data_IF_276851842335
#
_entry.id   IF_276851842335
#
_cell.length_a   1.000
_cell.length_b   1.000
_cell.length_c   1.000
_cell.angle_alpha   90.00
_cell.angle_beta   90.00
_cell.angle_gamma   90.00
#
_symmetry.space_group_name_H-M   'P 1'
#
loop_
_entity.id
_entity.type
_entity.pdbx_description
1 polymer ?
#
# COMPACT_ATOMS: atom_id res chain seq x y z
N UNK A 1 -5.75 5.03 -5.07
CA UNK A 1 -4.20 3.93 -4.57
C UNK A 1 -3.49 2.79 -5.81
N UNK A 2 -4.80 1.77 -5.30
CA UNK A 2 -4.54 0.40 -5.93
C UNK A 2 -4.43 0.77 -7.79
N UNK A 3 -5.01 1.27 -8.59
CA UNK A 3 -4.99 1.70 -10.22
C UNK A 3 -3.33 2.46 -10.22
N UNK A 4 -2.93 3.47 -9.13
CA UNK A 4 -1.69 3.84 -9.33
C UNK A 4 -0.64 3.07 -9.61
N UNK A 5 -0.78 2.30 -7.97
CA UNK A 5 0.25 1.16 -8.22
C UNK A 5 0.27 0.40 -9.33
N UNK A 6 -0.75 -0.49 -9.30
CA UNK A 6 -1.18 -1.00 -10.91
C UNK A 6 -0.30 -0.22 -11.82
N UNK A 7 -0.38 0.90 -12.43
CA UNK A 7 -0.13 1.53 -13.22
C UNK A 7 1.68 1.15 -13.17
N UNK A 8 2.12 2.07 -12.42
CA UNK A 8 3.29 1.92 -11.82
C UNK A 8 4.23 0.30 -12.41
N UNK A 9 3.51 -0.65 -11.87
CA UNK A 9 3.77 -1.96 -11.59
C UNK A 9 3.45 -2.24 -13.52
N UNK A 10 2.93 -1.97 -14.27
CA UNK A 10 3.26 -2.48 -15.82
C UNK A 10 3.73 -1.36 -16.57
N UNK A 11 4.14 -0.57 -16.22
CA UNK A 11 4.97 0.39 -16.58
C UNK A 11 7.06 -0.06 -16.49
N UNK A 12 6.78 -0.78 -15.12
CA UNK A 12 7.84 -1.50 -15.16
C UNK A 12 8.09 -3.22 -15.19
N UNK A 13 7.29 -3.39 -16.59
CA UNK A 13 6.65 -4.93 -17.44
C UNK A 13 6.64 -5.80 -16.30
N UNK A 14 5.58 -5.76 -15.41
CA UNK A 14 4.95 -7.02 -14.53
C UNK A 14 3.64 -6.85 -15.23
N UNK A 15 3.19 -7.94 -15.08
CA UNK A 15 1.72 -8.40 -15.52
C UNK A 15 1.18 -7.79 -14.06
N UNK A 16 0.07 -7.38 -14.09
CA UNK A 16 -1.08 -6.74 -12.97
C UNK A 16 -2.92 -7.65 -13.77
N UNK A 17 -2.89 -7.67 -12.35
CA UNK A 17 -4.47 -8.02 -11.96
C UNK A 17 -5.25 -7.37 -10.85
N UNK A 18 -6.25 -6.07 -11.21
CA UNK A 18 -6.81 -5.72 -10.51
C UNK A 18 -7.96 -6.60 -9.75
N UNK A 19 -7.94 -6.88 -8.50
CA UNK A 19 -9.11 -7.50 -8.01
C UNK A 19 -10.09 -6.24 -7.71
N UNK A 20 -11.59 -6.53 -7.88
CA UNK A 20 -12.55 -5.82 -7.55
C UNK A 20 -13.58 -6.63 -7.69
N UNK A 21 -14.39 -5.77 -6.21
CA UNK A 21 -15.97 -5.85 -6.45
C UNK A 21 -16.59 -6.90 -7.91
N UNK A 22 -16.72 -5.56 -8.50
CA UNK A 22 -17.34 -5.68 -9.83
C UNK A 22 -16.20 -5.11 -10.93
N UNK A 23 -15.89 -6.00 -12.18
CA UNK A 23 -15.18 -6.23 -12.82
C UNK A 23 -15.74 -5.30 -14.21
N UNK A 24 -17.15 -5.15 -14.28
CA UNK A 24 -17.82 -4.61 -15.41
C UNK A 24 -17.75 -2.75 -14.99
N UNK A 25 -17.15 -2.09 -13.84
CA UNK A 25 -17.53 -0.81 -13.47
C UNK A 25 -16.37 -0.27 -14.62
N UNK A 26 -17.14 0.86 -14.91
CA UNK A 26 -16.28 1.96 -15.94
C UNK A 26 -14.85 2.31 -15.69
N UNK A 27 -14.42 2.79 -14.26
CA UNK A 27 -13.56 3.30 -14.01
C UNK A 27 -12.06 1.86 -14.04
N UNK A 28 -12.78 0.42 -14.04
CA UNK A 28 -11.80 -0.70 -13.90
C UNK A 28 -11.34 -0.96 -15.25
N UNK A 29 -12.71 -0.72 -16.39
CA UNK A 29 -12.59 -0.81 -17.93
C UNK A 29 -11.46 -0.07 -18.42
N UNK A 30 -11.27 1.24 -18.21
CA UNK A 30 -10.89 2.62 -18.33
C UNK A 30 -9.30 2.10 -17.98
N UNK A 31 -9.14 1.87 -16.77
CA UNK A 31 -8.13 1.47 -16.03
C UNK A 31 -7.24 0.56 -16.95
N UNK A 32 -8.14 -0.73 -17.43
CA UNK A 32 -6.99 -2.14 -18.28
C UNK A 32 -6.72 -1.09 -19.97
N UNK A 33 -7.64 -0.75 -20.18
CA UNK A 33 -7.83 0.40 -21.46
C UNK A 33 -6.37 0.86 -21.74
N UNK A 34 -6.27 2.04 -20.90
CA UNK A 34 -4.96 2.71 -20.84
C UNK A 34 -3.92 2.27 -19.63
N UNK A 35 -4.15 1.48 -19.33
CA UNK A 35 -2.55 0.83 -18.50
C UNK A 35 -1.95 -0.17 -19.52
N UNK A 36 -0.25 -0.19 -19.36
CA UNK A 36 0.36 -0.68 -20.22
C UNK A 36 -0.02 -2.10 -20.41
N UNK A 37 0.97 -2.53 -21.66
CA UNK A 37 0.38 -4.08 -21.31
C UNK A 37 0.63 -5.10 -20.71
N UNK A 38 -0.36 -5.97 -20.25
CA UNK A 38 -0.10 -7.26 -19.09
C UNK A 38 -1.24 -6.65 -18.03
N UNK A 39 -1.72 -5.46 -18.10
CA UNK A 39 -2.90 -4.90 -17.43
C UNK A 39 -4.31 -6.01 -17.44
N UNK A 40 -4.81 -6.78 -16.62
CA UNK A 40 -6.29 -7.29 -16.88
C UNK A 40 -7.01 -6.72 -15.05
N UNK A 41 -8.20 -7.81 -15.13
CA UNK A 41 -9.37 -7.00 -14.20
C UNK A 41 -9.41 -8.68 -13.47
N UNK A 42 -9.80 -8.84 -12.53
CA UNK A 42 -10.37 -9.71 -11.84
C UNK A 42 -11.43 -9.67 -10.85
N UNK A 43 -12.36 -10.80 -10.15
CA UNK A 43 -12.77 -10.52 -8.99
C UNK A 43 -10.72 -10.75 -7.58
N UNK A 44 -11.27 -10.67 -6.16
CA UNK A 44 -10.57 -10.22 -5.46
C UNK A 44 -9.51 -12.34 -5.51
N UNK A 45 -10.66 -13.15 -5.38
CA UNK A 45 -9.85 -14.60 -5.75
C UNK A 45 -9.02 -14.76 -6.81
N UNK A 46 -9.65 -14.58 -8.18
CA UNK A 46 -8.73 -14.13 -9.29
C UNK A 46 -7.47 -13.44 -9.40
N UNK A 47 -7.65 -12.51 -8.53
CA UNK A 47 -6.20 -11.39 -8.66
C UNK A 47 -5.27 -12.25 -7.33
N UNK A 48 -5.97 -12.69 -6.10
CA UNK A 48 -5.00 -13.27 -5.31
C UNK A 48 -4.41 -14.67 -5.64
N UNK A 49 -5.07 -15.39 -6.58
CA UNK A 49 -4.02 -16.79 -7.46
C UNK A 49 -3.26 -16.40 -8.30
N UNK A 50 -3.61 -15.31 -8.85
CA UNK A 50 -2.49 -14.96 -10.35
C UNK A 50 -1.44 -14.10 -10.16
N UNK A 51 -1.78 -13.03 -8.58
CA UNK A 51 -0.15 -12.55 -8.57
C UNK A 51 0.81 -13.32 -7.59
N UNK A 52 2.07 -13.39 -7.95
CA UNK A 52 3.17 -13.58 -6.45
C UNK A 52 3.29 -12.86 -5.43
N UNK A 53 2.76 -11.46 -5.76
CA UNK A 53 2.82 -10.51 -4.83
C UNK A 53 1.67 -9.69 -4.88
N UNK A 54 1.28 -9.88 -3.52
CA UNK A 54 -0.38 -8.93 -3.32
C UNK A 54 -0.17 -7.73 -2.90
N UNK A 55 -0.87 -6.73 -3.43
CA UNK A 55 -0.80 -4.99 -2.88
C UNK A 55 -2.14 -5.12 -2.83
N UNK A 56 -2.53 -5.06 -1.49
CA UNK A 56 -3.67 -4.86 -0.43
C UNK A 56 -3.84 -3.34 -0.70
N UNK A 57 -4.77 -2.45 -1.02
CA UNK A 57 -4.99 -0.86 -1.07
C UNK A 57 -6.01 -0.50 -1.13
N UNK A 58 -7.22 -0.81 -0.16
CA UNK A 58 -8.68 -0.98 0.00
C UNK A 58 -8.79 0.14 1.14
N UNK A 59 -9.88 0.78 1.03
CA UNK A 59 -9.87 1.60 2.61
C UNK A 59 -10.44 0.52 3.51
N UNK A 60 -10.12 0.99 5.10
CA UNK A 60 -9.63 0.20 5.99
C UNK A 60 -10.85 -0.73 6.19
N UNK A 61 -12.33 0.06 6.13
CA UNK A 61 -13.50 -0.62 6.17
C UNK A 61 -13.77 -1.70 5.28
N UNK A 62 -13.19 -2.38 4.13
CA UNK A 62 -13.58 -2.74 3.70
C UNK A 62 -12.52 -4.16 3.53
N UNK A 63 -11.49 -3.45 4.40
CA UNK A 63 -9.87 -4.71 4.24
C UNK A 63 -10.29 -5.79 4.29
N UNK A 64 -11.41 -6.22 5.64
CA UNK A 64 -10.88 -7.40 6.22
C UNK A 64 -12.00 -8.51 5.08
N UNK A 65 -13.34 -7.84 4.47
CA UNK A 65 -14.09 -8.09 3.91
C UNK A 65 -13.07 -8.56 2.22
N UNK A 66 -12.28 -7.48 1.65
CA UNK A 66 -11.46 -8.08 0.94
C UNK A 66 -10.52 -8.95 0.79
N UNK A 67 -10.52 -9.23 1.89
CA UNK A 67 -8.91 -10.34 2.60
C UNK A 67 -10.50 -11.70 2.53
N UNK A 68 -11.09 -11.57 3.25
CA UNK A 68 -12.32 -12.66 2.80
C UNK A 68 -12.53 -13.32 1.52
N UNK A 69 -13.13 -12.56 0.41
CA UNK A 69 -13.30 -12.14 -0.79
C UNK A 69 -12.07 -12.68 -1.67
N UNK A 70 -10.95 -12.39 -1.28
CA UNK A 70 -9.47 -13.30 -1.71
C UNK A 70 -9.18 -14.49 -1.70
N UNK A 71 -9.84 -14.80 -0.50
CA UNK A 71 -9.37 -16.32 0.33
C UNK A 71 -8.07 -16.49 0.59
N UNK A 72 -7.72 -16.54 2.11
CA UNK A 72 -6.30 -16.26 2.52
C UNK A 72 -5.95 -17.23 2.05
N UNK A 73 -6.00 -18.38 1.71
CA UNK A 73 -5.21 -19.41 1.04
C UNK A 73 -4.55 -19.18 -0.22
N UNK A 74 -5.44 -18.58 -1.19
CA UNK A 74 -4.51 -17.88 -2.42
C UNK A 74 -3.50 -17.04 -2.05
N UNK A 75 -3.22 -16.61 -0.75
CA UNK A 75 -2.41 -15.32 -0.36
C UNK A 75 -1.24 -16.42 0.25
N UNK A 76 -0.79 -17.39 0.30
CA UNK A 76 -0.34 -18.34 1.63
C UNK A 76 1.20 -18.25 0.88
N UNK A 77 1.73 -18.15 1.54
CA UNK A 77 3.60 -18.00 1.05
C UNK A 77 3.66 -17.18 0.23
N UNK A 78 2.41 -16.07 -0.13
CA UNK A 78 2.93 -14.92 -1.10
C UNK A 78 2.96 -13.64 0.03
N UNK A 79 3.94 -12.50 -0.57
CA UNK A 79 4.45 -11.15 -0.28
C UNK A 79 3.26 -10.28 -0.24
N UNK A 80 2.41 -9.98 1.01
CA UNK A 80 1.53 -8.78 0.31
C UNK A 80 2.19 -7.72 1.03
N UNK A 81 1.90 -6.44 0.04
CA UNK A 81 2.81 -5.16 0.44
C UNK A 81 0.95 -4.31 0.73
N UNK A 82 1.17 -4.01 2.35
CA UNK A 82 0.17 -3.60 3.14
C UNK A 82 0.39 -1.96 2.65
N UNK A 83 -1.12 -1.53 1.93
CA UNK A 83 -0.85 0.01 2.18
C UNK A 83 -1.73 0.77 2.88
N UNK A 84 -2.78 -0.10 3.58
CA UNK A 84 -3.99 0.34 4.49
C UNK A 84 -3.69 1.43 5.37
N UNK A 85 -4.41 1.97 5.75
CA UNK A 85 -3.93 3.09 6.98
C UNK A 85 -5.89 2.63 7.56
N UNK A 86 -5.58 2.28 9.12
CA UNK A 86 -6.93 2.31 9.82
C UNK A 86 -7.81 3.90 10.20
N UNK A 87 -7.87 4.49 9.44
CA UNK A 87 -8.44 6.03 9.43
C UNK A 87 -10.19 5.59 9.23
N UNK A 88 -10.26 6.51 10.40
CA UNK A 88 -11.91 6.75 10.41
C UNK A 88 -12.08 8.40 10.47
N UNK A 89 -12.61 8.62 8.85
CA UNK A 89 -13.17 10.26 9.25
C UNK A 89 -14.65 10.38 9.18
N UNK A 90 -13.76 12.14 9.85
CA UNK A 90 -14.75 12.84 10.17
C UNK A 90 -14.82 13.95 9.80
N UNK A 91 -16.50 14.49 9.60
CA UNK A 91 -16.82 15.67 8.75
C UNK A 91 -16.31 17.12 8.60
N UNK A 92 -16.50 17.57 10.03
CA UNK A 92 -15.61 19.03 10.21
C UNK A 92 -13.82 18.54 11.02
N UNK A 93 -13.27 17.46 10.97
CA UNK A 93 -12.18 17.21 11.60
C UNK A 93 -11.22 16.25 10.36
N UNK A 94 -9.99 16.50 11.35
CA UNK A 94 -9.19 15.58 10.38
C UNK A 94 -9.69 14.21 10.30
N UNK A 95 -9.16 13.09 9.55
CA UNK A 95 -9.47 11.50 10.12
C UNK A 95 -8.11 10.99 11.61
N UNK A 96 -8.54 10.53 12.35
CA UNK A 96 -8.40 9.69 13.51
C UNK A 96 -7.73 8.02 12.84
N UNK A 97 -7.27 7.55 13.82
CA UNK A 97 -7.08 6.02 13.47
C UNK A 97 -7.72 5.00 14.35
N UNK A 98 -8.46 4.30 13.44
CA UNK A 98 -9.17 3.29 14.44
C UNK A 98 -8.64 1.94 15.64
N UNK A 99 -7.02 2.16 15.18
CA UNK A 99 -6.41 1.30 15.60
C UNK A 99 -4.86 2.40 16.25
N UNK A 100 -4.05 2.14 17.36
CA UNK A 100 -2.86 2.66 17.45
C UNK A 100 -2.46 2.52 18.78
N UNK A 101 -1.29 2.59 18.81
CA UNK A 101 -0.43 2.34 20.22
C UNK A 101 -0.16 1.12 20.52
N UNK A 102 -1.26 0.00 21.03
CA UNK A 102 -0.85 -1.69 21.40
C UNK A 102 -1.17 -2.18 20.16
N UNK A 103 -1.88 -1.90 18.75
CA UNK A 103 -2.34 -2.77 17.82
C UNK A 103 -2.21 -1.82 16.59
N UNK A 104 -2.01 -2.19 15.54
CA UNK A 104 -2.18 -1.64 13.82
C UNK A 104 -2.92 -2.46 12.70
N UNK A 105 -3.22 -1.59 11.67
CA UNK A 105 -3.64 -2.55 10.95
C UNK A 105 -2.84 -3.56 9.89
N UNK A 106 -1.38 -3.30 10.35
CA UNK A 106 -0.64 -3.82 9.64
C UNK A 106 -0.46 -4.92 10.55
N UNK A 107 -0.66 -5.46 12.01
CA UNK A 107 -1.02 -6.34 12.37
C UNK A 107 -2.10 -7.18 12.42
N UNK A 108 -2.99 -6.55 12.12
CA UNK A 108 -4.58 -7.07 12.04
C UNK A 108 -4.30 -7.73 11.01
N UNK A 109 -3.78 -7.37 9.50
CA UNK A 109 -3.45 -7.69 8.20
C UNK A 109 -2.91 -8.98 8.05
N UNK A 110 -1.27 -8.83 9.39
CA UNK A 110 -0.97 -10.02 9.42
C UNK A 110 -1.94 -11.29 10.17
N UNK A 111 -2.61 -11.02 10.69
CA UNK A 111 -3.29 -12.23 11.71
C UNK A 111 -4.80 -12.31 11.08
N UNK A 112 -5.06 -12.03 9.69
CA UNK A 112 -5.98 -12.35 8.84
C UNK A 112 -5.56 -13.34 7.80
N UNK A 113 -4.36 -13.00 7.75
CA UNK A 113 -2.93 -13.63 6.92
C UNK A 113 -2.02 -14.38 7.51
N UNK A 114 -2.39 -15.30 8.15
CA UNK A 114 -0.89 -15.88 9.50
C UNK A 114 0.23 -16.47 8.13
N UNK A 115 -0.29 -17.42 7.50
CA UNK A 115 0.41 -18.00 6.36
C UNK A 115 0.98 -16.79 5.10
N UNK A 116 0.86 -15.50 5.19
CA UNK A 116 1.82 -14.51 4.13
C UNK A 116 2.95 -13.91 4.46
N UNK A 117 3.00 -13.30 3.87
CA UNK A 117 4.61 -12.71 4.60
C UNK A 117 4.45 -10.88 4.17
N UNK A 118 3.56 -10.20 5.39
CA UNK A 118 3.04 -9.11 5.16
C UNK A 118 4.01 -7.76 5.44
N UNK A 119 4.22 -7.05 4.46
CA UNK A 119 5.13 -5.88 4.48
C UNK A 119 4.11 -4.17 4.71
N UNK A 120 3.98 -3.85 5.46
CA UNK A 120 3.64 -2.24 5.73
C UNK A 120 4.57 -1.73 4.47
N UNK A 121 3.59 -0.80 3.37
CA UNK A 121 4.94 -0.13 3.05
C UNK A 121 3.38 1.15 2.12
N UNK A 122 4.21 2.42 1.31
CA UNK A 122 3.22 3.11 0.69
C UNK A 122 2.24 3.93 1.43
N UNK A 123 1.88 4.00 2.77
CA UNK A 123 0.92 4.28 3.80
C UNK A 123 1.07 5.49 4.14
N UNK A 124 2.01 6.42 3.54
CA UNK A 124 2.18 8.11 4.36
C UNK A 124 2.52 8.83 3.10
N UNK A 125 1.93 8.54 2.18
CA UNK A 125 2.17 9.62 0.86
C UNK A 125 0.97 9.18 0.41
N UNK A 126 0.85 10.52 -0.51
CA UNK A 126 -0.30 10.69 -1.54
C UNK A 126 -0.11 9.83 -2.68
N UNK A 127 -1.18 9.75 -3.35
CA UNK A 127 -1.15 8.62 -4.67
C UNK A 127 -0.31 8.98 -6.04
N UNK A 128 -0.45 10.60 -5.99
CA UNK A 128 0.78 11.03 -6.98
C UNK A 128 1.72 11.17 -6.69
N UNK A 129 2.90 10.42 -6.06
CA UNK A 129 3.91 10.51 -5.34
C UNK A 129 4.45 9.19 -4.94
N UNK A 130 3.55 7.85 -5.55
CA UNK A 130 3.81 6.82 -5.30
C UNK A 130 4.90 6.16 -5.97
N UNK A 131 4.79 6.93 -7.12
CA UNK A 131 6.16 5.90 -8.63
C UNK A 131 6.82 7.51 -9.09
N UNK A 132 8.03 7.35 -8.94
CA UNK A 132 9.26 8.05 -9.01
C UNK A 132 8.99 9.46 -8.41
N UNK A 133 8.72 9.24 -7.47
CA UNK A 133 8.06 11.50 -6.88
C UNK A 133 9.70 12.04 -7.19
N UNK A 134 9.28 12.93 -7.27
CA UNK A 134 10.31 14.31 -7.60
C UNK A 134 10.31 15.82 -6.33
N UNK A 135 10.79 15.89 -6.05
CA UNK A 135 11.14 16.51 -4.66
C UNK A 135 12.17 17.73 -4.77
N UNK A 136 12.37 18.99 -4.56
CA UNK A 136 13.43 19.71 -4.37
C UNK A 136 14.41 19.37 -3.34
N UNK A 137 14.27 18.52 -1.78
CA UNK A 137 15.05 18.10 -1.15
C UNK A 137 16.02 16.85 -1.74
N UNK A 138 15.41 16.02 -2.90
CA UNK A 138 15.36 15.02 -3.34
C UNK A 138 14.63 14.13 -3.05
N UNK A 139 14.90 12.41 -3.53
CA UNK A 139 13.99 11.60 -3.21
C UNK A 139 13.39 11.48 -1.95
N UNK A 140 12.18 11.23 -1.23
CA UNK A 140 12.22 11.08 0.10
C UNK A 140 12.15 9.58 0.53
N UNK A 141 12.04 9.36 1.36
CA UNK A 141 12.50 8.22 1.92
C UNK A 141 10.58 7.14 2.47
N UNK A 142 10.95 5.86 1.83
CA UNK A 142 9.68 5.01 2.44
C UNK A 142 10.02 3.38 3.63
N UNK A 143 9.38 4.49 4.50
CA UNK A 143 9.53 3.36 5.90
C UNK A 143 8.71 2.15 5.75
N UNK A 144 9.21 0.98 5.74
CA UNK A 144 8.88 -0.18 5.73
C UNK A 144 8.92 -0.84 7.19
N UNK A 145 7.83 -2.05 7.42
CA UNK A 145 7.65 -2.99 8.76
C UNK A 145 7.51 -4.10 8.21
N UNK A 146 7.74 -5.30 8.83
CA UNK A 146 7.39 -6.19 8.14
C UNK A 146 8.26 -7.86 8.86
N UNK A 147 7.76 -8.94 9.22
CA UNK A 147 8.49 -9.93 10.09
C UNK A 147 9.55 -10.86 9.30
N UNK A 148 8.66 -10.85 7.80
CA UNK A 148 9.73 -11.69 6.95
C UNK A 148 10.86 -10.65 6.39
N UNK A 149 12.52 -10.72 6.67
CA UNK A 149 13.57 -10.36 6.02
C UNK A 149 13.35 -10.31 4.38
N UNK A 150 13.61 -11.59 3.76
CA UNK A 150 13.13 -12.04 2.71
C UNK A 150 11.90 -11.12 1.93
N UNK A 151 10.96 -10.95 2.57
CA UNK A 151 10.05 -10.12 1.91
C UNK A 151 10.20 -8.81 1.68
N UNK A 152 10.61 -8.10 3.02
CA UNK A 152 11.60 -6.86 3.18
C UNK A 152 12.42 -6.43 1.94
N UNK A 153 13.41 -7.37 1.76
CA UNK A 153 14.29 -7.30 0.75
C UNK A 153 13.26 -6.98 -0.79
N UNK A 154 12.87 -8.02 -1.43
CA UNK A 154 11.99 -7.95 -2.27
C UNK A 154 11.08 -6.92 -2.40
N UNK A 155 10.15 -6.12 -1.34
CA UNK A 155 9.79 -4.71 -1.17
C UNK A 155 11.02 -3.34 -1.41
N UNK A 156 11.78 -3.47 -0.59
CA UNK A 156 13.06 -2.68 -1.07
C UNK A 156 13.50 -2.34 -2.57
N UNK A 157 13.36 -3.35 -2.92
CA UNK A 157 13.69 -3.11 -4.25
C UNK A 157 12.75 -2.90 -5.06
N UNK A 158 11.37 -3.26 -5.16
CA UNK A 158 10.37 -2.51 -5.58
C UNK A 158 10.58 -1.07 -5.12
N UNK A 159 10.60 -0.57 -4.40
CA UNK A 159 10.75 0.77 -3.91
C UNK A 159 11.61 1.35 -4.28
N UNK A 160 13.08 0.81 -4.69
CA UNK A 160 13.92 1.54 -5.67
C UNK A 160 13.80 1.82 -6.78
N UNK A 161 12.88 0.71 -7.63
CA UNK A 161 12.37 0.80 -9.09
C UNK A 161 11.73 1.76 -8.85
N UNK A 162 10.64 1.95 -7.76
CA UNK A 162 9.73 3.17 -7.68
C UNK A 162 9.93 4.15 -7.46
N UNK A 163 11.36 4.36 -7.22
CA UNK A 163 12.09 5.82 -7.17
C UNK A 163 12.11 6.02 -5.69
N UNK A 164 12.16 5.19 -4.40
CA UNK A 164 11.94 5.46 -3.02
C UNK A 164 12.99 4.65 -2.23
N UNK A 165 13.93 5.47 -1.77
CA UNK A 165 15.06 5.14 -1.13
C UNK A 165 13.97 4.40 0.46
N UNK A 166 14.23 2.80 0.63
CA UNK A 166 13.69 1.93 1.83
C UNK A 166 14.50 2.27 3.24
N UNK A 167 13.29 2.39 3.97
CA UNK A 167 13.46 2.30 5.25
C UNK A 167 13.36 1.42 6.24
N UNK A 168 14.03 0.52 6.46
CA UNK A 168 13.54 -1.09 7.26
C UNK A 168 13.24 -0.18 8.77
N UNK A 169 12.28 -0.45 9.21
CA UNK A 169 11.93 -0.29 11.12
C UNK A 169 11.69 -1.53 11.80
N UNK A 170 11.82 -2.69 11.16
CA UNK A 170 11.90 -4.13 12.09
C UNK A 170 10.74 -4.17 11.35
N UNK A 171 10.06 -5.54 12.56
CA UNK A 171 8.89 -6.47 12.72
C UNK A 171 7.27 -5.39 12.30
N UNK A 172 6.52 -6.21 12.13
CA UNK A 172 4.86 -5.72 11.56
C UNK A 172 4.94 -4.62 12.80
N UNK A 173 4.52 -4.56 14.30
CA UNK A 173 4.51 -3.96 14.76
C UNK A 173 5.24 -2.36 14.42
N UNK A 174 6.10 -2.21 14.10
CA UNK A 174 6.23 -1.07 13.33
C UNK A 174 5.02 -0.24 12.14
N UNK A 175 4.18 -1.15 12.08
CA UNK A 175 3.08 -0.59 11.41
C UNK A 175 2.65 0.80 12.42
N UNK A 176 2.50 0.46 13.84
CA UNK A 176 2.01 1.13 15.01
C UNK A 176 2.75 2.72 15.12
N UNK A 177 3.74 3.04 14.28
CA UNK A 177 4.48 4.29 14.01
C UNK A 177 4.30 4.80 12.68
N UNK A 178 4.26 4.08 11.76
CA UNK A 178 4.00 4.32 10.19
C UNK A 178 2.62 4.88 10.36
N UNK A 179 1.24 4.16 10.54
CA UNK A 179 -0.06 4.44 10.42
C UNK A 179 0.12 6.52 11.46
N UNK A 180 0.70 6.51 12.23
CA UNK A 180 0.04 7.75 12.84
C UNK A 180 1.13 8.82 11.48
N UNK A 181 2.20 8.02 10.89
CA UNK A 181 2.52 9.17 9.97
C UNK A 181 1.72 9.70 8.80
N UNK A 182 0.74 8.53 8.66
CA UNK A 182 -0.11 9.04 7.78
C UNK A 182 -0.99 10.24 7.87
N UNK A 183 -1.53 10.17 9.59
CA UNK A 183 -1.97 11.25 9.83
C UNK A 183 -1.66 12.86 9.98
N UNK A 184 -0.32 12.28 9.89
CA UNK A 184 1.00 13.68 10.20
C UNK A 184 1.06 14.54 8.80
N UNK A 185 1.09 13.45 7.93
CA UNK A 185 0.73 13.60 6.69
C UNK A 185 -0.43 14.49 6.08
N UNK A 186 -1.86 13.93 6.12
CA UNK A 186 -2.84 14.05 6.29
C UNK A 186 -3.22 15.69 6.74
N UNK A 187 -3.25 15.98 7.94
CA UNK A 187 -3.00 17.05 8.64
C UNK A 187 -1.86 18.20 8.20
N UNK A 188 -0.86 17.83 7.88
CA UNK A 188 0.19 19.15 7.04
C UNK A 188 -1.00 19.38 6.17
N UNK A 189 -0.60 18.48 5.12
CA UNK A 189 -1.39 18.75 3.49
C UNK A 189 -2.94 20.00 3.36
N UNK A 190 -3.36 19.46 4.69
CA UNK A 190 -4.86 20.31 4.72
C UNK A 190 -4.68 21.70 5.37
N UNK A 191 -4.14 21.76 6.48
CA UNK A 191 -3.66 22.98 7.06
C UNK A 191 -2.87 23.58 6.27
N UNK A 192 -2.40 23.23 5.13
CA UNK A 192 -1.40 24.13 3.66
C UNK A 192 -2.07 24.05 2.67
N UNK A 193 -3.27 22.86 2.62
CA UNK A 193 -3.91 23.26 0.80
C UNK A 193 -3.06 22.20 0.11
N UNK A 194 -2.18 21.98 0.39
CA UNK A 194 -0.93 21.23 -0.28
C UNK A 194 -0.54 19.80 -0.36
N UNK A 195 -0.71 18.78 -1.10
CA UNK A 195 -0.34 17.62 -1.36
C UNK A 195 0.55 17.22 -1.88
N UNK A 196 1.55 18.09 -2.37
CA UNK A 196 3.04 17.78 -2.70
C UNK A 196 4.20 17.93 -1.43
N UNK A 197 3.98 17.24 -0.67
CA UNK A 197 5.00 16.55 0.38
C UNK A 197 5.18 15.01 0.92
N UNK A 198 6.55 14.95 1.50
CA UNK A 198 6.68 13.54 1.38
C UNK A 198 7.70 13.32 2.95
N UNK A 199 8.05 12.33 3.99
CA UNK A 199 8.54 12.69 4.65
C UNK A 199 10.55 12.05 4.40
N UNK A 200 11.85 12.64 4.84
CA UNK A 200 12.45 12.37 4.68
C UNK A 200 14.01 12.33 5.72
N UNK A 201 14.41 10.76 6.26
CA UNK A 201 15.20 10.94 7.11
C UNK A 201 16.65 11.89 6.89
N UNK A 202 16.99 12.62 7.50
CA UNK A 202 18.48 12.89 7.71
C UNK A 202 19.70 12.41 7.82
N UNK A 203 20.48 12.24 7.71
CA UNK A 203 21.69 11.13 8.34
C UNK A 203 22.86 12.07 8.09
N UNK A 204 23.70 11.61 8.82
CA UNK A 204 25.16 12.50 8.90
C UNK A 204 26.10 11.50 7.75
#
# INVERSE_FOLDING_TARGET
MGRVLGTAFTKLGHEVKIGTRDTKKKEVKDWVAKAAQGASAGTFAEAATYGDIAVLATLWTGTENAIKLAGPKNLAGKIVIDVTNPLIFHENAPPTLALGHTDSAGEQVQRWLPNSRVVKAFNMVGNAHMFKPTFHGGPPDMFIAGNDAKAKEVVTKILEDFGWPAMDIGGIEGARLLEPLCILWVIYGTKTGSWNHAFKMLRK
#
